data_IF_535612704383
#
_entry.id   IF_535612704383
#
_cell.length_a   1.000
_cell.length_b   1.000
_cell.length_c   1.000
_cell.angle_alpha   90.00
_cell.angle_beta   90.00
_cell.angle_gamma   90.00
#
_symmetry.space_group_name_H-M   'P 1'
#
loop_
_entity.id
_entity.type
_entity.pdbx_description
1 polymer ?
#
# COMPACT_ATOMS: atom_id res chain seq x y z
N UNK A 1 -8.02 22.40 6.38
CA UNK A 1 -7.79 22.49 4.50
C UNK A 1 -6.77 21.60 4.53
N UNK A 2 -7.39 20.42 3.95
CA UNK A 2 -6.39 19.23 4.28
C UNK A 2 -6.01 18.85 2.66
N UNK A 3 -6.43 19.50 1.60
CA UNK A 3 -5.19 19.24 0.55
C UNK A 3 -5.25 20.67 -0.46
N UNK A 4 -3.94 20.62 -0.45
CA UNK A 4 -3.26 21.81 -1.24
C UNK A 4 -2.18 21.14 -2.51
N UNK A 5 -2.63 21.64 -3.54
CA UNK A 5 -1.79 20.93 -4.74
C UNK A 5 -1.09 21.93 -5.66
N UNK A 6 0.40 21.68 -5.21
CA UNK A 6 0.97 22.70 -6.30
C UNK A 6 0.46 22.85 -7.63
N UNK A 7 0.21 23.91 -8.03
CA UNK A 7 -0.01 23.81 -9.67
C UNK A 7 1.29 24.89 -10.58
N UNK A 8 2.04 25.58 -9.28
CA UNK A 8 3.41 26.07 -10.31
C UNK A 8 4.16 26.39 -9.52
N UNK A 9 5.83 25.97 -9.75
CA UNK A 9 6.91 26.33 -8.69
C UNK A 9 7.97 26.25 -9.22
N UNK A 10 7.96 27.22 -10.21
CA UNK A 10 9.28 27.91 -11.40
C UNK A 10 9.82 29.02 -10.54
N UNK A 11 9.00 30.24 -9.61
CA UNK A 11 10.09 31.17 -8.82
C UNK A 11 9.38 31.14 -7.49
N UNK A 12 8.05 31.09 -7.56
CA UNK A 12 7.55 30.96 -6.05
C UNK A 12 6.59 29.80 -6.10
N UNK A 13 5.92 28.72 -5.08
CA UNK A 13 5.33 27.70 -4.78
C UNK A 13 3.31 28.46 -5.00
N UNK A 14 3.01 27.87 -5.95
CA UNK A 14 1.36 28.35 -5.82
C UNK A 14 1.04 27.42 -5.94
N UNK A 15 -0.21 27.22 -4.71
CA UNK A 15 -1.23 25.92 -4.50
C UNK A 15 -2.64 26.31 -4.66
N UNK A 16 -3.04 25.33 -5.13
CA UNK A 16 -4.71 24.72 -5.63
C UNK A 16 -5.21 24.21 -4.29
N UNK A 17 -5.85 24.78 -3.71
CA UNK A 17 -7.51 23.98 -3.15
C UNK A 17 -8.61 23.23 -3.51
N UNK A 18 -8.96 22.54 -2.93
CA UNK A 18 -10.11 21.71 -3.29
C UNK A 18 -11.57 22.29 -3.92
N UNK A 19 -11.13 24.02 -3.52
CA UNK A 19 -12.45 24.29 -3.37
C UNK A 19 -11.91 25.58 -4.85
N UNK A 20 -10.86 24.83 -5.36
CA UNK A 20 -9.95 25.71 -6.74
C UNK A 20 -9.80 27.50 -6.02
N UNK A 21 -9.39 27.74 -4.77
CA UNK A 21 -8.76 29.32 -4.27
C UNK A 21 -6.96 28.66 -4.56
N UNK A 22 -6.80 29.81 -4.63
CA UNK A 22 -5.08 29.62 -4.68
C UNK A 22 -4.63 30.60 -3.74
N UNK A 23 -3.40 30.07 -3.40
CA UNK A 23 -2.87 30.24 -1.83
C UNK A 23 -1.57 30.17 -2.08
N UNK A 24 -0.78 30.91 -1.15
CA UNK A 24 0.47 30.88 -1.08
C UNK A 24 0.43 31.07 0.70
N UNK A 25 2.07 30.01 0.50
CA UNK A 25 2.45 30.13 2.03
C UNK A 25 2.83 31.15 2.54
N UNK A 26 2.76 31.74 3.70
CA UNK A 26 2.52 33.37 4.00
C UNK A 26 4.14 33.47 4.43
N UNK A 27 4.93 32.59 5.39
CA UNK A 27 6.21 32.11 5.75
C UNK A 27 7.16 32.29 4.86
N UNK A 28 7.11 31.71 3.95
CA UNK A 28 7.65 31.42 2.74
C UNK A 28 7.70 32.84 1.40
N UNK A 29 6.55 33.34 1.78
CA UNK A 29 6.47 35.01 1.03
C UNK A 29 7.47 35.96 2.07
N UNK A 30 6.85 35.72 3.53
CA UNK A 30 7.73 36.88 4.01
C UNK A 30 9.15 36.45 4.21
N UNK A 31 10.04 35.16 3.66
CA UNK A 31 11.33 34.81 3.72
C UNK A 31 12.16 35.56 2.68
N UNK A 32 11.02 35.21 1.30
CA UNK A 32 11.88 36.00 -0.06
C UNK A 32 11.71 37.06 0.04
N UNK A 33 10.39 37.82 0.88
CA UNK A 33 10.46 39.17 0.91
C UNK A 33 11.73 40.15 0.98
N UNK A 34 12.70 39.19 2.12
CA UNK A 34 13.37 39.46 2.71
C UNK A 34 12.63 40.91 3.81
N UNK A 35 11.84 40.64 4.64
CA UNK A 35 11.50 41.20 5.59
C UNK A 35 11.76 41.10 7.01
N UNK A 36 12.28 42.16 7.22
CA UNK A 36 13.44 42.48 8.75
C UNK A 36 12.53 42.19 10.66
N UNK A 37 11.26 42.36 10.23
CA UNK A 37 10.71 41.65 11.31
C UNK A 37 10.31 40.59 11.06
N UNK A 38 10.03 39.93 12.48
CA UNK A 38 9.98 38.39 12.78
C UNK A 38 8.37 38.36 11.96
N UNK A 39 8.12 36.88 11.99
CA UNK A 39 7.22 36.74 10.31
C UNK A 39 5.57 36.76 11.55
N UNK A 40 5.82 36.68 12.72
CA UNK A 40 4.61 36.39 13.95
C UNK A 40 4.29 37.97 13.76
N UNK A 41 4.99 38.96 14.11
CA UNK A 41 4.62 40.39 14.22
C UNK A 41 3.93 40.64 12.93
N UNK A 42 5.01 40.39 12.20
CA UNK A 42 5.32 40.94 10.76
C UNK A 42 3.45 40.49 9.93
N UNK A 43 2.69 39.20 9.75
CA UNK A 43 1.68 38.93 9.53
C UNK A 43 0.46 39.39 9.81
N UNK A 44 0.94 39.32 11.35
CA UNK A 44 -0.20 40.00 12.24
C UNK A 44 -0.92 42.06 12.19
N UNK A 45 0.53 42.34 11.95
CA UNK A 45 0.14 43.77 11.73
C UNK A 45 -0.16 44.24 10.34
N UNK A 46 0.51 42.72 8.93
CA UNK A 46 -0.38 43.21 7.73
C UNK A 46 -1.83 43.31 7.72
N UNK A 47 -2.29 41.67 8.38
CA UNK A 47 -3.80 41.49 8.35
C UNK A 47 -4.25 42.91 9.26
N UNK A 48 -3.66 43.28 10.13
CA UNK A 48 -4.39 44.16 11.33
C UNK A 48 -4.62 45.30 9.86
N UNK A 49 -3.39 45.91 9.74
CA UNK A 49 -3.17 46.99 8.98
C UNK A 49 -4.32 47.35 7.85
N UNK A 50 -4.32 46.13 7.12
CA UNK A 50 -4.72 46.10 5.21
C UNK A 50 -6.51 45.52 5.91
N UNK A 51 -6.42 45.27 6.93
CA UNK A 51 -8.16 44.64 7.08
C UNK A 51 -8.53 43.19 6.59
N UNK A 52 -7.45 42.40 6.02
CA UNK A 52 -7.29 41.26 5.86
C UNK A 52 -8.59 40.15 6.59
N UNK A 53 -9.31 39.41 5.88
CA UNK A 53 -10.24 38.56 6.88
C UNK A 53 -9.76 36.94 6.93
N UNK A 54 -10.20 36.64 7.75
CA UNK A 54 -9.69 35.05 7.73
C UNK A 54 -10.49 34.61 6.95
N UNK A 55 -10.50 33.17 5.95
CA UNK A 55 -11.37 32.55 5.16
C UNK A 55 -11.77 33.53 3.92
N UNK A 56 -11.47 34.54 3.95
CA UNK A 56 -11.51 35.60 2.43
C UNK A 56 -10.26 35.55 2.07
N UNK A 57 -9.21 36.69 2.45
CA UNK A 57 -7.72 36.72 2.27
C UNK A 57 -7.06 35.90 2.77
N UNK A 58 -7.11 35.19 3.69
CA UNK A 58 -6.19 33.65 3.86
C UNK A 58 -7.24 32.70 5.16
N UNK A 59 -6.08 31.92 5.18
CA UNK A 59 -6.55 30.60 6.07
C UNK A 59 -5.69 30.57 7.13
N UNK A 60 -6.04 30.31 8.43
CA UNK A 60 -5.24 29.56 9.38
C UNK A 60 -5.17 28.47 9.71
N UNK A 61 -3.59 28.10 10.01
CA UNK A 61 -4.07 26.68 10.59
C UNK A 61 -3.36 26.25 11.45
N UNK A 62 -3.44 25.50 12.82
CA UNK A 62 -2.79 25.68 13.68
C UNK A 62 -1.88 24.24 13.60
N UNK A 63 -0.54 24.06 13.57
CA UNK A 63 0.13 22.70 14.05
C UNK A 63 0.89 22.61 15.00
N UNK A 64 0.77 21.26 16.16
CA UNK A 64 1.03 21.01 16.94
C UNK A 64 2.15 20.45 16.71
N UNK A 65 3.72 21.59 17.44
CA UNK A 65 5.48 20.60 16.95
C UNK A 65 5.85 20.44 18.52
N UNK A 66 6.65 19.52 18.46
CA UNK A 66 7.14 19.31 19.46
C UNK A 66 7.02 17.51 20.00
N UNK A 67 7.62 16.60 20.70
CA UNK A 67 7.36 15.62 21.11
C UNK A 67 6.50 15.68 21.86
N UNK A 68 6.33 16.48 22.78
CA UNK A 68 5.46 16.75 23.88
C UNK A 68 3.87 17.64 23.14
N UNK A 69 3.95 17.52 21.89
CA UNK A 69 3.23 18.92 21.16
C UNK A 69 2.75 19.92 21.71
N UNK A 70 3.38 20.27 22.90
CA UNK A 70 2.88 21.79 24.03
C UNK A 70 2.98 22.52 22.86
N UNK A 71 3.92 22.88 21.69
CA UNK A 71 3.94 24.15 20.89
C UNK A 71 2.93 24.02 19.86
N UNK A 72 2.12 25.32 19.66
CA UNK A 72 1.09 26.03 18.67
C UNK A 72 2.29 26.32 17.72
N UNK A 73 2.19 26.24 16.59
CA UNK A 73 3.14 26.84 15.20
C UNK A 73 1.36 26.91 14.33
N UNK A 74 1.82 28.49 14.42
CA UNK A 74 0.31 29.15 13.72
C UNK A 74 1.14 29.59 11.93
N UNK A 75 0.91 28.63 10.95
CA UNK A 75 0.42 28.81 9.57
C UNK A 75 -0.30 29.46 9.05
N UNK A 76 -0.09 30.44 8.04
CA UNK A 76 -0.76 31.38 7.16
C UNK A 76 -0.80 31.19 5.69
N UNK A 77 -2.14 30.65 5.11
CA UNK A 77 -2.02 30.48 3.81
C UNK A 77 -2.92 31.76 2.77
N UNK A 78 -2.08 32.49 2.36
CA UNK A 78 -2.51 33.72 1.72
C UNK A 78 -3.24 33.83 0.96
N UNK A 79 -4.62 34.21 0.26
CA UNK A 79 -5.30 34.15 -1.24
C UNK A 79 -3.75 34.82 -2.47
N UNK A 80 -3.90 34.30 -3.87
CA UNK A 80 -2.79 34.96 -4.75
C UNK A 80 -2.83 36.66 -4.61
N UNK A 81 -4.38 37.07 -4.81
CA UNK A 81 -4.48 38.28 -4.71
C UNK A 81 -4.14 39.42 -3.37
N UNK A 82 -4.35 38.91 -1.98
CA UNK A 82 -3.49 39.22 -1.12
C UNK A 82 -2.33 39.49 -1.00
N UNK A 83 -1.33 38.18 -1.50
CA UNK A 83 0.08 38.19 -1.64
C UNK A 83 0.33 38.80 -3.02
N UNK A 84 -0.17 39.40 -4.11
CA UNK A 84 0.05 40.44 -4.58
C UNK A 84 0.13 41.48 -3.93
N UNK A 85 -0.70 42.10 -2.95
CA UNK A 85 -0.75 43.24 -2.31
C UNK A 85 0.43 43.37 -1.51
N UNK A 86 0.39 42.35 -0.45
CA UNK A 86 1.55 42.33 0.81
C UNK A 86 2.90 42.43 -0.54
N UNK A 87 3.13 42.01 -1.58
CA UNK A 87 4.29 42.25 -2.14
C UNK A 87 4.73 43.60 -2.74
N UNK A 88 3.73 44.03 -2.76
CA UNK A 88 3.21 45.73 -3.08
C UNK A 88 3.84 46.56 -2.39
N UNK A 89 3.35 46.48 -1.03
CA UNK A 89 3.55 47.14 -0.10
C UNK A 89 4.93 46.99 0.81
N UNK A 90 5.71 45.77 0.14
CA UNK A 90 7.22 45.61 0.89
C UNK A 90 7.61 46.92 0.15
N UNK A 91 7.44 46.80 -1.09
CA UNK A 91 8.53 47.93 -1.78
C UNK A 91 9.58 47.91 -1.50
N UNK A 92 10.38 46.90 -2.12
CA UNK A 92 11.84 46.27 -2.60
C UNK A 92 11.66 45.81 -3.70
N UNK A 93 12.98 45.06 -4.42
CA UNK A 93 12.89 44.66 -5.38
C UNK A 93 12.72 43.30 -5.33
N UNK A 94 12.42 42.65 -4.60
CA UNK A 94 12.36 41.39 -4.31
C UNK A 94 10.32 41.37 -4.24
N UNK A 95 9.89 42.30 -3.63
CA UNK A 95 8.47 42.44 -3.27
C UNK A 95 8.02 42.85 -5.00
N UNK A 96 8.80 43.46 -6.27
CA UNK A 96 8.49 43.72 -7.35
C UNK A 96 8.46 42.42 -8.36
N UNK A 97 9.73 41.61 -8.19
CA UNK A 97 9.36 40.36 -8.32
C UNK A 97 8.87 39.23 -8.39
N UNK A 98 8.12 38.75 -7.27
CA UNK A 98 7.28 38.37 -6.79
C UNK A 98 5.98 38.59 -7.15
N UNK A 99 5.80 39.75 -7.35
CA UNK A 99 4.30 40.79 -7.91
C UNK A 99 4.35 40.55 -8.96
N UNK A 100 5.16 40.79 -9.67
CA UNK A 100 5.32 40.19 -11.49
C UNK A 100 4.94 38.74 -11.53
N UNK A 101 5.71 37.91 -11.23
CA UNK A 101 5.44 36.63 -10.84
C UNK A 101 4.03 36.49 -10.61
N UNK A 102 3.67 36.68 -9.84
CA UNK A 102 2.10 36.13 -9.26
C UNK A 102 1.05 36.71 -10.06
N UNK A 103 1.37 38.17 -11.22
CA UNK A 103 0.79 38.63 -11.97
C UNK A 103 0.37 37.40 -13.51
N UNK A 104 2.26 37.37 -13.80
CA UNK A 104 2.35 36.19 -14.93
C UNK A 104 1.40 34.84 -14.52
N UNK A 105 1.68 34.30 -13.24
CA UNK A 105 1.12 32.77 -12.94
C UNK A 105 -0.73 33.48 -13.35
N UNK A 106 -1.32 34.16 -13.00
CA UNK A 106 -2.75 34.22 -12.68
C UNK A 106 -2.97 34.66 -14.51
N UNK A 107 -2.26 35.03 -15.13
CA UNK A 107 -2.86 35.45 -16.55
C UNK A 107 -2.68 34.08 -17.28
N UNK A 108 -1.64 33.21 -17.15
CA UNK A 108 -1.23 31.92 -17.94
C UNK A 108 -2.86 31.40 -17.20
N UNK A 109 -2.99 31.14 -16.03
CA UNK A 109 -4.33 30.85 -15.93
C UNK A 109 -5.55 31.24 -16.39
N UNK A 110 -5.69 32.69 -16.54
CA UNK A 110 -6.93 33.07 -17.25
C UNK A 110 -6.93 32.75 -18.85
N UNK A 111 -5.61 32.49 -19.58
CA UNK A 111 -5.38 32.08 -20.66
C UNK A 111 -5.60 30.68 -20.99
N UNK A 112 -5.38 30.10 -20.40
CA UNK A 112 -5.72 28.35 -20.27
C UNK A 112 -7.05 28.15 -19.85
N UNK A 113 -8.16 29.04 -19.24
CA UNK A 113 -9.55 28.65 -19.01
C UNK A 113 -9.90 28.61 -20.67
N UNK A 114 -10.96 27.78 -21.08
CA UNK A 114 -11.62 28.03 -21.95
C UNK A 114 -12.84 29.37 -22.26
N UNK A 115 -12.17 30.33 -23.05
CA UNK A 115 -13.02 31.68 -23.02
C UNK A 115 -14.51 31.06 -23.66
N UNK A 116 -14.78 30.09 -24.41
CA UNK A 116 -15.90 30.11 -25.54
C UNK A 116 -16.48 28.34 -24.53
N UNK A 117 -17.91 28.99 -24.72
CA UNK A 117 -18.74 27.68 -24.82
C UNK A 117 -18.00 26.22 -25.51
N UNK A 118 -17.42 26.73 -27.18
CA UNK A 118 -17.33 25.04 -28.18
C UNK A 118 -15.97 24.63 -27.31
N UNK A 119 -14.68 25.94 -27.00
CA UNK A 119 -13.50 25.08 -26.11
C UNK A 119 -13.57 24.46 -25.14
N UNK A 120 -15.01 25.06 -24.02
CA UNK A 120 -15.36 23.95 -22.75
C UNK A 120 -15.36 22.79 -23.26
N UNK A 121 -16.79 22.32 -24.52
CA UNK A 121 -17.35 21.50 -25.43
C UNK A 121 -16.03 20.35 -25.22
N UNK A 122 -15.17 20.52 -26.43
CA UNK A 122 -13.77 19.93 -26.52
C UNK A 122 -12.76 19.92 -25.33
N UNK A 123 -12.82 20.43 -24.34
CA UNK A 123 -11.96 20.13 -23.73
C UNK A 123 -12.99 18.85 -22.54
N UNK A 124 -14.19 19.05 -22.73
CA UNK A 124 -14.70 18.06 -21.52
C UNK A 124 -14.49 16.53 -23.16
N UNK A 125 -15.10 16.74 -23.75
CA UNK A 125 -14.68 15.69 -24.72
C UNK A 125 -13.41 15.19 -24.66
N UNK A 126 -12.31 15.85 -24.88
CA UNK A 126 -11.31 15.00 -24.62
C UNK A 126 -10.71 14.63 -23.21
N UNK A 127 -11.22 15.38 -22.23
CA UNK A 127 -11.23 14.53 -20.66
C UNK A 127 -11.92 12.93 -20.46
N UNK A 128 -13.25 13.17 -21.79
CA UNK A 128 -13.76 11.56 -21.97
C UNK A 128 -13.17 10.72 -22.21
N UNK A 129 -12.54 10.82 -23.61
CA UNK A 129 -11.84 10.15 -23.95
C UNK A 129 -10.62 9.25 -23.80
N UNK A 130 -10.11 10.27 -22.59
CA UNK A 130 -8.60 9.51 -22.21
C UNK A 130 -9.04 9.18 -20.84
N UNK A 131 -10.80 9.14 -20.23
CA UNK A 131 -11.21 8.21 -19.26
C UNK A 131 -11.43 7.09 -19.41
N UNK A 132 -12.00 7.20 -20.75
CA UNK A 132 -12.01 5.85 -21.83
C UNK A 132 -10.92 4.48 -21.85
N UNK A 133 -9.98 5.72 -22.26
CA UNK A 133 -8.45 4.37 -22.51
C UNK A 133 -7.96 4.06 -21.23
N UNK A 134 -8.06 5.19 -20.15
CA UNK A 134 -7.92 4.52 -18.98
C UNK A 134 -8.39 3.38 -18.30
N UNK A 135 -10.18 3.51 -18.29
CA UNK A 135 -10.90 2.35 -18.11
C UNK A 135 -10.73 0.83 -19.00
N UNK A 136 -10.52 1.28 -20.12
CA UNK A 136 -10.35 0.19 -20.63
C UNK A 136 -8.80 -0.57 -21.16
N UNK A 137 -8.04 -0.03 -20.33
CA UNK A 137 -6.12 -0.42 -19.97
C UNK A 137 -6.63 -1.35 -18.42
N UNK A 138 -7.67 -0.45 -17.43
CA UNK A 138 -7.71 -0.90 -15.79
C UNK A 138 -8.76 -1.92 -16.10
N UNK A 139 -9.33 -2.51 -16.86
CA UNK A 139 -10.45 -3.51 -17.08
C UNK A 139 -9.66 -4.74 -17.83
N UNK A 140 -8.35 -4.44 -18.77
CA UNK A 140 -7.62 -4.79 -19.04
C UNK A 140 -6.35 -5.75 -17.68
N UNK A 141 -6.38 -5.10 -17.40
CA UNK A 141 -5.16 -5.74 -15.79
C UNK A 141 -6.23 -6.43 -15.05
N UNK A 142 -7.69 -6.27 -14.93
CA UNK A 142 -8.66 -6.79 -14.13
C UNK A 142 -8.73 -8.39 -14.80
N UNK A 143 -9.17 -8.25 -16.20
CA UNK A 143 -8.78 -9.59 -16.76
C UNK A 143 -7.65 -10.51 -16.38
N UNK A 144 -6.57 -9.69 -16.61
CA UNK A 144 -5.27 -10.66 -16.37
C UNK A 144 -5.31 -11.26 -14.79
N UNK A 145 -5.58 -10.72 -14.00
CA UNK A 145 -5.67 -10.80 -12.21
C UNK A 145 -6.61 -11.56 -12.50
N UNK A 146 -8.06 -11.85 -12.89
CA UNK A 146 -8.85 -12.69 -12.71
C UNK A 146 -8.13 -13.97 -13.43
N UNK A 147 -7.76 -13.94 -14.56
CA UNK A 147 -6.96 -15.45 -14.76
C UNK A 147 -6.30 -16.07 -14.03
N UNK A 148 -5.25 -14.97 -13.47
CA UNK A 148 -4.29 -15.35 -12.52
C UNK A 148 -5.04 -15.90 -11.29
N UNK A 149 -5.83 -15.32 -10.60
CA UNK A 149 -6.89 -15.93 -9.48
C UNK A 149 -7.70 -17.46 -10.05
N UNK A 150 -7.77 -17.90 -10.97
CA UNK A 150 -8.71 -18.91 -11.27
C UNK A 150 -7.56 -20.09 -11.52
N UNK A 151 -6.27 -19.55 -12.28
CA UNK A 151 -5.21 -20.62 -12.39
C UNK A 151 -4.85 -20.92 -11.05
N UNK A 152 -4.85 -20.20 -9.94
CA UNK A 152 -4.40 -20.28 -8.41
C UNK A 152 -5.84 -21.02 -7.84
N UNK A 153 -6.81 -21.07 -7.90
CA UNK A 153 -7.86 -21.60 -7.47
C UNK A 153 -7.68 -22.96 -8.11
N UNK A 154 -7.51 -23.53 -9.13
CA UNK A 154 -7.55 -25.06 -10.15
C UNK A 154 -6.36 -25.36 -9.33
N UNK A 155 -5.23 -24.72 -9.20
CA UNK A 155 -3.94 -25.31 -8.45
C UNK A 155 -4.07 -25.98 -6.93
N UNK A 156 -5.10 -25.11 -6.24
CA UNK A 156 -5.50 -25.31 -5.11
C UNK A 156 -6.83 -26.56 -4.48
N UNK A 157 -7.37 -26.63 -5.68
CA UNK A 157 -9.26 -27.88 -6.03
C UNK A 157 -8.12 -28.86 -6.38
N UNK A 158 -7.15 -29.14 -7.19
CA UNK A 158 -6.45 -30.35 -7.37
C UNK A 158 -6.17 -30.98 -5.88
N UNK A 159 -6.60 -32.15 -5.88
CA UNK A 159 -5.70 -33.06 -4.31
C UNK A 159 -3.86 -32.81 -4.76
N UNK A 160 -3.37 -32.88 -4.24
CA UNK A 160 -1.85 -32.51 -4.47
C UNK A 160 -1.58 -33.83 -4.89
N UNK A 161 -0.52 -34.00 -6.24
CA UNK A 161 0.17 -35.08 -6.48
C UNK A 161 1.18 -35.30 -5.28
N UNK A 162 0.83 -36.57 -5.58
CA UNK A 162 1.58 -37.16 -3.65
C UNK A 162 3.49 -36.85 -3.80
N UNK A 163 3.74 -37.13 -5.74
CA UNK A 163 5.29 -36.55 -5.81
C UNK A 163 5.68 -35.02 -5.41
N UNK A 164 4.69 -34.56 -6.14
CA UNK A 164 4.82 -32.90 -6.28
C UNK A 164 4.99 -32.47 -4.59
N UNK A 165 4.37 -32.85 -3.82
CA UNK A 165 4.45 -32.81 -2.09
C UNK A 165 5.81 -32.86 -1.54
N UNK A 166 6.53 -34.28 -1.91
CA UNK A 166 7.63 -34.89 -1.95
C UNK A 166 8.45 -33.55 -2.42
N UNK A 167 8.43 -32.96 -3.47
CA UNK A 167 9.09 -32.13 -3.97
C UNK A 167 9.47 -31.35 -3.81
N UNK A 168 8.22 -30.67 -3.04
CA UNK A 168 8.18 -28.94 -2.28
C UNK A 168 8.37 -29.21 -0.68
N UNK A 169 8.80 -30.78 0.09
CA UNK A 169 9.24 -30.34 1.26
C UNK A 169 11.01 -30.81 0.99
N UNK A 170 10.78 -30.97 -0.26
CA UNK A 170 12.39 -31.59 -0.51
C UNK A 170 13.23 -29.69 -0.60
N UNK A 171 12.52 -28.84 -1.38
CA UNK A 171 12.69 -27.31 -1.63
C UNK A 171 12.63 -26.62 -0.64
N UNK A 172 11.45 -26.85 0.10
CA UNK A 172 11.78 -25.88 1.38
C UNK A 172 13.09 -26.45 2.38
N UNK A 173 13.51 -27.60 2.44
CA UNK A 173 14.27 -28.35 3.66
C UNK A 173 15.75 -27.51 2.94
N UNK A 174 15.61 -27.33 1.46
CA UNK A 174 16.98 -27.06 1.01
C UNK A 174 16.70 -25.11 1.20
N UNK A 175 15.89 -24.18 1.29
CA UNK A 175 15.74 -23.07 1.36
C UNK A 175 16.20 -23.04 2.71
N UNK A 176 15.53 -23.80 3.41
CA UNK A 176 15.62 -23.23 4.96
C UNK A 176 16.60 -23.98 6.00
N UNK A 177 17.28 -24.86 5.37
CA UNK A 177 18.26 -26.09 5.74
C UNK A 177 17.90 -26.77 7.16
N UNK A 178 16.74 -27.01 7.19
CA UNK A 178 15.93 -27.78 8.31
C UNK A 178 15.98 -29.23 7.80
N UNK A 179 16.11 -30.12 8.75
CA UNK A 179 15.86 -31.57 8.33
C UNK A 179 14.16 -32.20 7.95
N UNK A 180 13.94 -32.95 6.71
CA UNK A 180 12.85 -33.27 6.28
C UNK A 180 11.66 -33.67 7.58
N UNK A 181 12.20 -34.42 8.53
CA UNK A 181 11.48 -34.66 9.85
C UNK A 181 10.72 -33.96 10.34
N UNK A 182 11.71 -32.56 10.78
CA UNK A 182 11.23 -31.03 11.36
C UNK A 182 10.36 -30.93 10.37
N UNK A 183 10.39 -30.52 9.20
CA UNK A 183 9.06 -29.42 8.17
C UNK A 183 8.11 -31.07 8.25
N UNK A 184 8.14 -32.01 8.36
CA UNK A 184 6.90 -32.69 8.32
C UNK A 184 5.80 -32.83 10.06
N UNK A 185 7.06 -32.76 11.06
CA UNK A 185 6.91 -32.38 12.43
C UNK A 185 5.99 -30.81 12.35
N UNK A 186 6.59 -30.03 11.89
CA UNK A 186 5.89 -28.38 11.99
C UNK A 186 4.43 -28.40 11.23
N UNK A 187 4.31 -28.91 10.07
CA UNK A 187 3.06 -29.17 9.32
C UNK A 187 2.21 -29.84 10.03
N UNK A 188 2.82 -30.86 10.93
CA UNK A 188 1.38 -32.21 11.56
C UNK A 188 1.44 -31.16 12.73
N UNK A 189 1.91 -29.78 13.41
CA UNK A 189 1.85 -29.63 14.80
C UNK A 189 0.60 -28.44 14.22
N UNK A 190 0.75 -27.90 13.21
CA UNK A 190 -0.35 -26.91 12.58
C UNK A 190 -1.82 -27.27 12.17
N UNK A 191 -1.09 -28.86 11.26
CA UNK A 191 -2.57 -29.25 11.10
C UNK A 191 -3.39 -29.99 12.15
N UNK A 192 -2.61 -30.39 13.10
CA UNK A 192 -3.32 -30.39 14.58
C UNK A 192 -4.10 -29.37 15.34
N UNK A 193 -3.50 -28.22 14.72
CA UNK A 193 -4.26 -26.85 15.79
C UNK A 193 -4.97 -26.20 14.95
N UNK A 194 -5.02 -26.47 13.86
CA UNK A 194 -6.00 -25.29 12.84
C UNK A 194 -7.14 -26.65 12.87
N UNK A 195 -6.78 -27.56 12.17
CA UNK A 195 -7.85 -28.82 11.61
C UNK A 195 -7.84 -30.16 12.42
N UNK A 196 -7.78 -30.31 13.89
CA UNK A 196 -7.82 -31.18 14.62
C UNK A 196 -7.55 -32.30 14.23
N UNK A 197 -6.39 -32.08 12.63
CA UNK A 197 -6.09 -33.66 12.11
C UNK A 197 -4.68 -34.31 12.82
N UNK A 198 -4.81 -35.25 14.03
CA UNK A 198 -3.47 -36.10 14.33
C UNK A 198 -3.42 -37.09 13.11
N UNK A 199 -2.13 -36.34 12.46
CA UNK A 199 -1.39 -37.63 11.27
C UNK A 199 -0.80 -38.63 11.79
N UNK A 200 -0.22 -38.11 13.09
CA UNK A 200 0.66 -39.45 13.97
C UNK A 200 0.07 -40.41 14.81
N UNK A 201 -0.95 -39.86 15.36
CA UNK A 201 -1.72 -40.69 16.01
C UNK A 201 -2.53 -42.00 15.04
N UNK A 202 -2.64 -41.19 13.86
CA UNK A 202 -3.51 -41.78 12.90
C UNK A 202 -2.56 -43.07 12.50
N UNK A 203 -1.13 -43.03 11.94
CA UNK A 203 -0.17 -43.59 11.42
C UNK A 203 0.36 -44.56 12.35
N UNK A 204 0.28 -44.10 13.56
CA UNK A 204 0.30 -45.36 14.54
C UNK A 204 -0.60 -46.17 15.06
N UNK A 205 -1.77 -45.71 14.62
CA UNK A 205 -3.28 -47.17 14.99
C UNK A 205 -3.16 -47.76 13.82
N UNK A 206 -2.74 -47.04 12.33
CA UNK A 206 -3.11 -47.90 11.91
C UNK A 206 -1.52 -48.94 11.71
N UNK A 207 -0.85 -48.54 11.75
CA UNK A 207 0.49 -49.58 12.13
C UNK A 207 0.37 -50.81 12.74
N UNK A 208 0.08 -50.54 13.69
CA UNK A 208 -0.58 -51.32 15.47
C UNK A 208 -1.61 -52.28 14.94
N UNK A 209 -2.33 -51.57 13.99
CA UNK A 209 -3.59 -52.28 13.36
C UNK A 209 -2.90 -53.39 11.90
N UNK A 210 -2.20 -53.18 11.33
CA UNK A 210 -1.68 -54.34 10.39
C UNK A 210 -1.03 -55.41 10.78
N UNK A 211 -0.23 -54.71 11.93
CA UNK A 211 0.69 -55.76 12.59
C UNK A 211 0.39 -56.89 13.44
N UNK A 212 -1.31 -56.08 13.86
CA UNK A 212 -1.77 -57.50 14.64
C UNK A 212 -2.52 -58.32 13.65
N UNK A 213 -3.03 -57.75 12.65
CA UNK A 213 -3.09 -58.17 11.21
C UNK A 213 -2.47 -59.31 10.62
N UNK A 214 -1.00 -58.89 10.98
CA UNK A 214 0.10 -60.06 10.18
C UNK A 214 0.36 -61.21 11.28
N UNK A 215 0.34 -60.46 12.60
CA UNK A 215 0.28 -61.15 13.78
C UNK A 215 -0.42 -62.60 13.74
N UNK A 216 -1.77 -62.44 13.45
CA UNK A 216 -2.96 -63.36 13.27
C UNK A 216 -2.84 -64.69 12.35
N UNK A 217 -1.80 -64.04 11.26
CA UNK A 217 -1.72 -64.79 10.05
C UNK A 217 -0.65 -65.46 10.32
N UNK A 218 0.20 -65.04 10.96
CA UNK A 218 1.94 -65.71 10.65
C UNK A 218 2.81 -66.00 12.17
N UNK A 219 2.03 -65.74 13.19
CA UNK A 219 2.46 -65.31 14.43
C UNK A 219 3.91 -64.78 14.66
N UNK A 220 3.75 -63.90 13.79
CA UNK A 220 5.61 -62.85 13.61
C UNK A 220 5.37 -61.71 13.47
N UNK A 221 5.48 -60.33 13.51
CA UNK A 221 5.11 -58.89 13.70
C UNK A 221 6.30 -58.59 12.60
N UNK A 222 5.99 -57.48 11.66
CA UNK A 222 6.37 -57.08 11.07
C UNK A 222 8.04 -56.15 11.59
N UNK A 223 9.39 -55.93 10.97
CA UNK A 223 10.42 -54.79 11.79
C UNK A 223 9.78 -53.61 11.57
N UNK A 224 10.06 -52.79 12.20
CA UNK A 224 9.49 -51.37 12.32
C UNK A 224 9.61 -50.24 11.27
N UNK A 225 11.34 -51.03 10.57
CA UNK A 225 11.38 -50.43 9.09
C UNK A 225 10.10 -50.55 7.98
N UNK A 226 9.97 -51.82 7.69
CA UNK A 226 8.98 -52.56 7.24
C UNK A 226 7.01 -51.62 7.28
N UNK A 227 6.88 -51.70 8.38
CA UNK A 227 5.85 -51.26 8.97
C UNK A 227 5.97 -49.59 8.61
N UNK A 228 6.73 -48.65 8.62
CA UNK A 228 7.42 -47.34 8.40
C UNK A 228 7.21 -47.42 6.74
N UNK A 229 7.78 -48.51 5.99
CA UNK A 229 7.38 -48.48 4.51
C UNK A 229 6.01 -48.41 3.98
N UNK A 230 5.63 -49.69 4.66
CA UNK A 230 3.73 -49.76 4.44
C UNK A 230 2.89 -48.85 4.76
N UNK A 231 3.22 -48.11 5.49
CA UNK A 231 2.15 -46.83 6.45
C UNK A 231 2.76 -45.78 6.63
N UNK A 232 2.99 -45.30 5.87
CA UNK A 232 3.42 -43.74 6.24
C UNK A 232 2.38 -42.64 5.84
N UNK A 233 2.98 -41.33 6.57
CA UNK A 233 2.19 -40.17 6.69
C UNK A 233 1.46 -39.36 5.69
N UNK A 234 1.86 -39.48 4.42
CA UNK A 234 1.66 -38.92 3.34
C UNK A 234 0.58 -39.88 2.93
N UNK A 235 0.85 -41.50 2.46
CA UNK A 235 -0.66 -42.16 2.71
C UNK A 235 -1.72 -42.31 3.31
N UNK A 236 -1.26 -41.94 4.31
CA UNK A 236 -2.86 -42.27 5.54
C UNK A 236 -3.23 -41.11 4.91
N UNK A 237 -2.79 -39.85 4.52
CA UNK A 237 -2.87 -38.27 4.52
C UNK A 237 -3.70 -38.55 2.91
N UNK A 238 -3.30 -38.93 1.64
CA UNK A 238 -4.10 -39.56 0.98
C UNK A 238 -5.03 -39.99 0.67
N UNK A 239 -5.59 -40.72 1.79
CA UNK A 239 -6.61 -41.96 1.94
C UNK A 239 -7.66 -41.19 3.01
N UNK A 240 -7.13 -40.21 3.57
CA UNK A 240 -8.11 -39.79 5.10
C UNK A 240 -8.46 -37.91 3.94
N UNK A 241 -8.25 -37.45 2.41
CA UNK A 241 -8.11 -36.50 2.01
C UNK A 241 -7.99 -35.46 2.67
N UNK A 242 -6.88 -35.49 3.35
CA UNK A 242 -5.93 -34.56 4.29
C UNK A 242 -4.55 -33.86 3.66
N UNK A 243 -4.47 -34.34 2.30
CA UNK A 243 -2.99 -33.98 1.53
C UNK A 243 -3.52 -32.59 1.39
N UNK A 244 -4.44 -31.74 0.72
CA UNK A 244 -4.57 -30.73 0.30
C UNK A 244 -4.16 -29.53 1.46
N UNK A 245 -5.05 -29.72 2.68
CA UNK A 245 -4.41 -29.09 3.99
C UNK A 245 -2.61 -28.98 4.09
N UNK A 246 -2.24 -30.36 4.02
CA UNK A 246 -0.56 -29.91 4.25
C UNK A 246 -0.20 -29.53 3.25
N UNK A 247 -0.65 -29.88 2.12
CA UNK A 247 -0.06 -29.07 1.04
C UNK A 247 -0.26 -27.64 0.86
N UNK A 248 -1.13 -26.78 1.31
CA UNK A 248 -1.68 -25.18 1.65
C UNK A 248 -0.80 -25.00 2.12
N UNK A 249 -0.32 -25.64 3.96
CA UNK A 249 0.53 -25.10 4.62
C UNK A 249 1.94 -25.17 4.54
N UNK A 250 2.19 -26.37 3.66
CA UNK A 250 3.60 -26.59 3.20
C UNK A 250 3.97 -25.08 1.89
N UNK A 251 2.80 -24.76 1.16
CA UNK A 251 2.79 -23.60 0.18
C UNK A 251 3.04 -22.29 0.87
N UNK A 252 2.27 -22.02 1.85
CA UNK A 252 2.68 -20.58 2.68
C UNK A 252 4.09 -21.27 3.41
N UNK A 253 4.85 -21.79 3.68
CA UNK A 253 5.93 -22.13 4.10
C UNK A 253 7.11 -21.60 3.13
N UNK A 254 6.49 -22.20 1.87
CA UNK A 254 7.74 -21.75 0.67
C UNK A 254 7.61 -20.57 0.30
N UNK A 255 6.37 -19.92 0.17
CA UNK A 255 6.52 -18.68 -0.09
C UNK A 255 7.20 -17.54 0.82
N UNK A 256 7.03 -17.28 2.26
CA UNK A 256 7.37 -17.13 3.06
C UNK A 256 9.46 -17.16 2.89
N UNK A 257 9.33 -18.10 2.82
CA UNK A 257 11.01 -18.89 2.92
C UNK A 257 11.64 -17.95 1.27
N UNK A 258 10.99 -17.75 0.28
CA UNK A 258 11.17 -17.24 -0.94
C UNK A 258 10.80 -15.55 -0.87
N UNK A 259 10.10 -15.31 -0.21
CA UNK A 259 10.37 -13.82 -0.07
C UNK A 259 11.71 -12.83 0.65
N UNK A 260 12.47 -12.27 -0.35
CA UNK A 260 13.71 -11.39 0.44
C UNK A 260 13.52 -11.05 1.34
N UNK A 261 14.09 -10.98 2.21
CA UNK A 261 14.12 -10.15 3.72
C UNK A 261 14.39 -8.77 3.46
N UNK A 262 13.42 -7.85 3.48
CA UNK A 262 14.05 -6.60 3.14
C UNK A 262 14.87 -5.98 3.95
#
# INVERSE_FOLDING_TARGET
MDNLKVIVNEFFPVYESDTGARLVNARDLHTQLVVGKDFTNWIKGRIEKYGFVDKEDYFLTVIKTGERKNVLKHEYWIRLDTAKELAMVQNNEMGRAIRKYFIEVEKRFKESQPKTQAEMLLQYAEQMVRNERENAERDQKIRQLETGVETLAQNLTAVPDHRKVIDNVNEYARWTRVGHNEVYNSIYSILKAQHGIDVKARVENERRKLNAEYYQRTGKLYAESTLKQKVNGIDVMVRMSWLDKFNQILAGFLTKAKVPTT
#
